data_IF_942391871945
#
_entry.id   IF_942391871945
#
_cell.length_a   1.000
_cell.length_b   1.000
_cell.length_c   1.000
_cell.angle_alpha   90.00
_cell.angle_beta   90.00
_cell.angle_gamma   90.00
#
_symmetry.space_group_name_H-M   'P 1'
#
loop_
_entity.id
_entity.type
_entity.pdbx_description
1 polymer ?
#
# COMPACT_ATOMS: atom_id res chain seq x y z
N UNK A 1 8.93 -11.70 12.35
CA UNK A 1 9.40 -10.06 12.34
C UNK A 1 7.65 -9.56 11.90
N UNK A 2 7.73 -8.35 13.60
CA UNK A 2 6.26 -7.78 13.46
C UNK A 2 6.67 -6.50 12.08
N UNK A 3 5.66 -6.08 11.37
CA UNK A 3 5.20 -5.10 10.38
C UNK A 3 4.21 -4.61 10.80
N UNK A 4 4.02 -3.14 10.59
CA UNK A 4 2.96 -2.31 10.68
C UNK A 4 2.40 -2.37 9.02
N UNK A 5 1.05 -2.35 8.89
CA UNK A 5 0.53 -1.94 7.25
C UNK A 5 -0.77 -1.12 7.42
N UNK A 6 0.22 -0.14 6.66
CA UNK A 6 -1.48 0.79 6.31
C UNK A 6 -1.42 1.35 4.60
N UNK A 7 -1.77 2.21 4.52
CA UNK A 7 -2.47 2.22 2.97
C UNK A 7 -3.64 3.82 3.29
N UNK A 8 -3.28 4.17 1.25
CA UNK A 8 -4.36 5.46 1.26
C UNK A 8 -4.45 6.57 2.62
N UNK A 9 -3.12 6.97 2.56
CA UNK A 9 -2.78 8.46 3.30
C UNK A 9 -3.38 9.55 3.13
N UNK A 10 -3.74 9.67 1.07
CA UNK A 10 -4.08 10.80 0.68
C UNK A 10 -3.82 12.11 1.19
N UNK A 11 -1.99 12.25 1.69
CA UNK A 11 -1.25 13.28 2.21
C UNK A 11 -1.85 14.40 1.14
N UNK A 12 -2.33 15.63 1.94
CA UNK A 12 -2.62 16.69 1.03
C UNK A 12 -4.53 16.63 0.94
N UNK A 13 -5.05 16.16 1.02
CA UNK A 13 -6.52 15.74 0.86
C UNK A 13 -7.28 17.18 1.33
N UNK A 14 -8.11 17.69 0.39
CA UNK A 14 -9.43 18.42 1.07
C UNK A 14 -10.33 17.63 1.45
N UNK A 15 -11.17 18.02 2.08
CA UNK A 15 -12.96 17.59 2.66
C UNK A 15 -13.72 18.93 2.42
N UNK A 16 -14.56 19.17 1.96
CA UNK A 16 -15.47 20.17 0.91
C UNK A 16 -14.25 21.77 1.02
N UNK A 17 -13.24 21.56 0.72
CA UNK A 17 -12.86 22.67 0.86
C UNK A 17 -11.39 22.86 2.30
N UNK A 18 -11.91 22.31 3.06
CA UNK A 18 -11.29 22.38 4.20
C UNK A 18 -9.55 21.35 4.14
N UNK A 19 -8.58 22.07 4.89
CA UNK A 19 -7.16 21.14 4.37
C UNK A 19 -7.17 20.08 5.00
N UNK A 20 -7.28 19.02 5.05
CA UNK A 20 -6.90 18.02 6.17
C UNK A 20 -5.50 17.50 6.75
N UNK A 21 -4.78 18.84 6.69
CA UNK A 21 -3.15 18.78 6.55
C UNK A 21 -2.92 18.49 7.78
N UNK A 22 -3.92 19.31 8.86
CA UNK A 22 -2.93 19.04 10.60
C UNK A 22 -3.76 17.70 11.18
N UNK A 23 -5.03 17.18 10.58
CA UNK A 23 -5.62 15.77 11.01
C UNK A 23 -4.60 14.75 10.64
N UNK A 24 -3.97 14.93 9.37
CA UNK A 24 -3.04 14.30 8.28
C UNK A 24 -1.70 13.93 9.40
N UNK A 25 -1.22 14.96 9.83
CA UNK A 25 -0.23 14.88 10.56
C UNK A 25 -0.49 14.36 12.04
N UNK A 26 -1.49 15.18 12.42
CA UNK A 26 -2.18 14.29 14.02
C UNK A 26 -1.74 12.51 13.60
N UNK A 27 -3.09 12.37 12.77
CA UNK A 27 -2.53 10.52 12.38
C UNK A 27 -1.08 9.91 12.38
N UNK A 28 -0.28 10.69 11.52
CA UNK A 28 0.80 9.99 10.97
C UNK A 28 1.67 9.84 12.54
N UNK A 29 1.24 11.35 13.29
CA UNK A 29 1.89 10.81 14.46
C UNK A 29 1.72 9.77 15.32
N UNK A 30 0.48 9.17 15.30
CA UNK A 30 0.22 8.36 15.95
C UNK A 30 0.17 6.83 15.05
N UNK A 31 0.59 6.92 14.00
CA UNK A 31 0.76 6.31 13.61
C UNK A 31 2.50 5.84 13.73
N UNK A 32 3.34 6.56 13.87
CA UNK A 32 4.78 6.57 14.77
C UNK A 32 4.60 5.83 15.89
N UNK A 33 4.06 6.73 16.83
CA UNK A 33 3.41 6.09 18.39
C UNK A 33 3.63 4.70 18.23
N UNK A 34 2.84 3.87 17.84
CA UNK A 34 2.03 2.85 17.53
C UNK A 34 3.23 2.14 16.80
N UNK A 35 4.31 2.11 16.45
CA UNK A 35 5.16 1.43 15.34
C UNK A 35 6.07 1.85 16.63
N UNK A 36 6.89 2.53 16.90
CA UNK A 36 7.58 2.50 18.26
C UNK A 36 7.16 1.45 19.74
N UNK A 37 5.92 1.84 19.79
CA UNK A 37 5.35 0.50 21.47
C UNK A 37 5.18 -0.77 20.56
N UNK A 38 4.15 -0.68 19.71
CA UNK A 38 5.20 -2.31 19.13
C UNK A 38 6.25 -2.88 19.13
N UNK A 39 6.99 -2.08 18.72
CA UNK A 39 8.52 -2.52 17.98
C UNK A 39 8.28 -2.91 17.00
N UNK A 40 7.98 -2.46 16.20
CA UNK A 40 7.81 -3.28 14.59
C UNK A 40 9.08 -2.72 13.85
N UNK A 41 9.50 -3.89 12.80
CA UNK A 41 10.74 -4.10 12.34
C UNK A 41 10.98 -3.47 10.99
N UNK A 42 9.04 -3.20 10.67
CA UNK A 42 8.84 -1.64 9.30
C UNK A 42 7.46 -1.58 9.09
N UNK A 43 7.65 -0.35 8.22
CA UNK A 43 6.29 0.01 7.95
C UNK A 43 5.62 -0.27 6.62
N UNK A 44 4.89 -0.82 6.16
CA UNK A 44 4.42 -1.17 4.75
C UNK A 44 3.34 -0.28 4.16
N UNK A 45 3.59 0.74 3.53
CA UNK A 45 2.42 1.70 2.62
C UNK A 45 1.94 0.85 1.13
N UNK A 46 0.89 0.62 1.23
CA UNK A 46 -0.09 0.16 0.52
C UNK A 46 -0.92 0.74 -0.86
N UNK A 47 0.26 2.02 -1.21
CA UNK A 47 -0.22 3.06 -1.92
C UNK A 47 -0.93 4.05 -1.71
N UNK A 48 -1.13 4.96 -2.62
CA UNK A 48 -2.38 6.24 -2.37
C UNK A 48 -1.57 6.70 -1.12
N UNK A 49 -0.09 7.28 -1.25
CA UNK A 49 0.86 8.07 -0.56
C UNK A 49 0.14 9.80 -0.54
N UNK A 50 0.36 10.46 -1.72
CA UNK A 50 -0.35 11.27 -1.79
C UNK A 50 -1.75 11.19 -2.53
N UNK A 51 -2.59 12.50 -2.15
CA UNK A 51 -4.04 12.60 -3.15
C UNK A 51 -4.08 12.74 -3.93
N UNK A 52 -3.06 13.88 -4.61
CA UNK A 52 -2.91 13.79 -6.18
C UNK A 52 -1.38 13.77 -6.32
N UNK A 53 -0.84 13.39 -7.86
CA UNK A 53 -0.08 13.06 -8.66
C UNK A 53 0.97 14.23 -8.36
N UNK A 54 0.71 15.54 -8.50
CA UNK A 54 1.10 16.73 -8.02
C UNK A 54 0.71 17.15 -6.61
N UNK A 55 2.04 16.78 -5.47
CA UNK A 55 1.34 17.27 -4.28
C UNK A 55 1.45 18.36 -3.58
N UNK A 56 0.99 18.83 -2.77
CA UNK A 56 1.66 20.38 -2.48
C UNK A 56 2.16 20.79 -1.54
N UNK A 57 3.22 21.73 -1.60
CA UNK A 57 4.87 21.67 -0.50
C UNK A 57 4.40 21.12 0.73
N UNK A 58 3.43 21.23 1.88
CA UNK A 58 2.76 21.39 2.33
C UNK A 58 2.98 19.39 3.21
N UNK A 59 2.13 18.65 1.98
CA UNK A 59 2.18 17.54 2.09
C UNK A 59 3.10 16.92 1.59
N UNK A 60 4.14 17.44 0.79
CA UNK A 60 5.71 17.24 0.68
C UNK A 60 6.14 16.84 2.20
N UNK A 61 6.40 17.39 2.37
CA UNK A 61 6.99 18.54 3.48
C UNK A 61 6.76 17.07 4.96
N UNK A 62 5.26 16.98 5.21
CA UNK A 62 4.68 16.25 5.87
C UNK A 62 5.36 14.52 5.79
N UNK A 63 4.93 14.20 4.49
CA UNK A 63 5.48 13.23 4.60
C UNK A 63 6.81 12.97 4.40
N UNK A 64 8.01 13.83 4.28
CA UNK A 64 9.33 14.08 4.38
C UNK A 64 9.77 13.92 5.88
N UNK A 65 8.56 14.50 6.91
CA UNK A 65 8.75 14.37 8.68
C UNK A 65 8.23 12.80 8.76
N UNK A 66 7.07 12.44 8.21
CA UNK A 66 6.63 11.04 8.89
C UNK A 66 8.25 9.82 8.30
N UNK A 67 8.44 9.95 6.99
CA UNK A 67 9.73 8.90 6.72
C UNK A 67 10.83 9.43 7.26
N UNK A 68 11.51 10.46 7.58
CA UNK A 68 12.50 10.35 8.73
C UNK A 68 12.31 10.45 9.88
N UNK A 69 11.45 10.24 10.81
CA UNK A 69 11.11 9.73 11.99
C UNK A 69 11.23 8.84 12.01
N UNK A 70 10.54 7.85 10.62
CA UNK A 70 10.28 6.36 11.23
C UNK A 70 12.01 5.50 11.30
N UNK A 71 12.60 6.11 10.11
CA UNK A 71 14.01 6.09 9.70
C UNK A 71 14.90 6.21 10.83
N UNK A 72 14.92 7.42 11.41
CA UNK A 72 15.37 7.60 12.77
C UNK A 72 15.41 6.71 13.79
N UNK A 73 13.60 6.39 14.27
CA UNK A 73 13.56 5.64 15.10
C UNK A 73 13.85 3.73 14.75
N UNK A 74 14.43 3.66 13.90
CA UNK A 74 15.39 2.26 13.21
C UNK A 74 14.32 1.21 12.16
N UNK A 75 13.10 2.03 12.03
CA UNK A 75 11.97 1.21 11.59
C UNK A 75 11.99 1.91 10.29
N UNK A 76 11.76 0.44 9.08
CA UNK A 76 11.83 0.27 8.10
C UNK A 76 10.57 0.94 7.34
N UNK A 77 11.00 1.66 5.91
CA UNK A 77 9.52 1.98 5.39
C UNK A 77 9.98 1.27 3.89
N UNK A 78 8.49 0.67 3.59
CA UNK A 78 8.28 -0.07 2.47
C UNK A 78 7.19 0.24 1.54
N UNK A 79 6.99 1.15 0.48
CA UNK A 79 6.17 1.48 0.07
C UNK A 79 5.99 1.79 -1.57
N UNK A 80 4.89 1.42 -1.86
CA UNK A 80 4.33 1.71 -3.55
C UNK A 80 3.51 2.54 -3.81
N UNK A 81 3.38 2.90 -4.77
CA UNK A 81 2.54 3.86 -5.17
C UNK A 81 0.85 3.28 -5.58
N UNK A 82 -0.28 4.35 -5.32
CA UNK A 82 -1.49 3.62 -5.90
C UNK A 82 -1.59 4.52 -6.95
N UNK A 83 -3.08 4.52 -7.57
CA UNK A 83 -3.53 5.32 -8.37
C UNK A 83 -3.59 6.90 -8.82
N UNK A 84 -3.33 7.40 -7.38
CA UNK A 84 -3.37 9.19 -7.10
C UNK A 84 -2.21 9.00 -7.55
N UNK A 85 -0.90 8.72 -7.01
CA UNK A 85 0.22 9.32 -7.01
C UNK A 85 1.33 8.89 -8.46
N UNK A 86 1.76 10.29 -8.26
CA UNK A 86 3.10 10.06 -9.65
C UNK A 86 4.04 8.87 -9.05
N UNK A 87 4.47 7.72 -10.35
CA UNK A 87 5.31 6.73 -9.85
C UNK A 87 6.91 7.40 -9.97
N UNK A 88 6.85 8.18 -10.88
CA UNK A 88 8.24 8.87 -10.84
C UNK A 88 8.84 10.16 -9.61
N UNK A 89 7.66 10.40 -8.73
CA UNK A 89 7.40 11.10 -8.31
C UNK A 89 7.79 10.52 -6.31
N UNK A 90 7.22 9.61 -6.20
CA UNK A 90 7.05 8.26 -5.41
C UNK A 90 8.79 7.60 -5.37
N UNK A 91 9.22 6.95 -6.10
CA UNK A 91 10.30 6.40 -6.74
C UNK A 91 11.24 7.45 -6.95
N UNK A 92 11.43 9.19 -6.44
CA UNK A 92 12.26 9.79 -6.44
C UNK A 92 13.46 9.31 -5.35
N UNK A 93 14.78 9.25 -6.26
CA UNK A 93 15.64 8.97 -4.73
C UNK A 93 16.12 7.42 -4.32
N UNK A 94 15.13 6.73 -4.61
CA UNK A 94 15.11 5.63 -4.01
C UNK A 94 15.96 4.84 -3.97
N UNK A 95 16.86 4.43 -5.06
CA UNK A 95 18.50 4.03 -5.19
C UNK A 95 18.99 4.26 -3.92
N UNK A 96 18.87 5.96 -3.70
CA UNK A 96 19.50 6.43 -2.55
C UNK A 96 19.26 6.18 -1.56
N UNK A 97 18.10 6.24 -1.27
CA UNK A 97 17.13 6.18 -0.32
C UNK A 97 17.01 4.44 0.90
N UNK A 98 17.34 3.46 -0.31
CA UNK A 98 17.22 1.99 0.01
C UNK A 98 18.47 2.35 0.67
N UNK A 99 19.76 2.57 1.34
CA UNK A 99 20.54 2.49 1.92
C UNK A 99 20.45 2.90 3.59
N UNK A 100 19.50 3.53 3.37
CA UNK A 100 19.02 4.17 4.70
C UNK A 100 17.60 3.49 5.24
N UNK A 101 17.26 2.64 4.38
CA UNK A 101 15.78 1.79 4.84
C UNK A 101 14.73 2.07 4.62
N UNK A 102 14.55 3.16 3.40
CA UNK A 102 13.35 3.62 2.74
C UNK A 102 13.71 3.04 1.53
N UNK A 103 12.07 2.31 1.40
CA UNK A 103 12.02 0.99 0.27
C UNK A 103 10.74 2.00 -0.52
N UNK A 104 11.48 2.81 -1.72
CA UNK A 104 9.72 3.11 -2.92
C UNK A 104 10.06 2.19 -4.14
N UNK A 105 8.71 1.59 -4.29
CA UNK A 105 8.43 1.22 -5.58
C UNK A 105 7.38 1.96 -6.14
N UNK A 106 7.75 2.81 -6.97
CA UNK A 106 6.76 4.22 -7.52
C UNK A 106 6.07 3.62 -9.05
N UNK A 107 6.88 3.37 -9.59
CA UNK A 107 6.46 2.52 -11.15
C UNK A 107 6.97 0.99 -11.14
N UNK A 108 6.23 0.63 -12.14
CA UNK A 108 6.03 -1.06 -13.01
C UNK A 108 7.29 -1.26 -12.88
N UNK A 109 8.14 -2.02 -12.58
CA UNK A 109 9.81 -2.96 -13.42
C UNK A 109 9.62 -3.84 -13.54
N UNK A 110 10.64 -4.59 -14.26
CA UNK A 110 10.63 -6.33 -14.84
C UNK A 110 11.82 -6.42 -14.31
N UNK A 111 12.62 -7.71 -13.16
CA UNK A 111 10.86 -8.29 -12.64
C UNK A 111 10.60 -6.62 -11.42
N UNK A 112 9.58 -7.17 -10.62
CA UNK A 112 8.99 -6.37 -9.63
C UNK A 112 10.64 -6.21 -8.35
N UNK A 113 10.50 -4.81 -7.70
CA UNK A 113 11.15 -4.17 -6.88
C UNK A 113 11.15 -5.62 -5.93
N UNK A 114 12.12 -6.17 -4.92
CA UNK A 114 11.60 -7.13 -3.86
C UNK A 114 12.51 -6.36 -2.73
N UNK A 115 11.90 -6.38 -1.44
CA UNK A 115 13.11 -5.91 -0.74
C UNK A 115 12.98 -7.31 0.55
N UNK A 116 14.06 -8.23 0.97
CA UNK A 116 14.54 -8.72 1.77
C UNK A 116 14.91 -8.24 3.59
N UNK A 117 13.57 -8.74 4.09
CA UNK A 117 14.26 -8.78 5.36
C UNK A 117 14.16 -9.57 6.54
N UNK A 118 15.56 -9.91 7.75
CA UNK A 118 15.05 -10.86 7.82
C UNK A 118 14.87 -11.17 9.18
N UNK A 119 14.29 -12.11 10.17
CA UNK A 119 14.14 -12.24 11.32
C UNK A 119 14.32 -14.01 12.06
N UNK A 120 14.49 -13.91 12.88
CA UNK A 120 15.07 -15.31 14.00
C UNK A 120 13.93 -16.50 12.85
N UNK A 121 13.57 -16.91 12.17
CA UNK A 121 12.97 -17.89 11.26
C UNK A 121 13.20 -17.80 10.19
N UNK A 122 14.02 -16.67 9.80
CA UNK A 122 15.09 -16.68 8.03
C UNK A 122 14.24 -15.15 7.49
N UNK A 123 14.22 -15.43 6.31
CA UNK A 123 14.01 -14.23 5.12
C UNK A 123 12.58 -14.07 4.96
N UNK A 124 12.36 -12.70 5.33
CA UNK A 124 10.73 -12.35 4.39
C UNK A 124 10.81 -11.52 3.95
N UNK A 125 10.20 -12.08 2.62
CA UNK A 125 10.90 -11.20 1.38
C UNK A 125 9.69 -10.35 1.07
N UNK A 126 9.39 -8.81 0.79
CA UNK A 126 8.30 -8.47 0.50
C UNK A 126 8.76 -7.71 -1.18
N UNK A 127 7.23 -7.86 -1.71
CA UNK A 127 7.29 -8.01 -3.29
C UNK A 127 6.35 -6.99 -3.57
N UNK A 128 7.27 -5.75 -3.99
CA UNK A 128 6.37 -4.73 -4.19
C UNK A 128 5.75 -4.26 -5.39
N UNK A 129 4.77 -4.61 -5.69
CA UNK A 129 3.69 -4.18 -7.15
C UNK A 129 3.13 -2.89 -6.95
N UNK A 130 3.50 -1.84 -7.51
CA UNK A 130 2.52 -0.88 -7.43
C UNK A 130 1.36 -1.10 -8.19
N UNK A 131 0.81 0.17 -7.97
CA UNK A 131 -0.70 0.04 -8.84
C UNK A 131 0.03 0.36 -10.50
N UNK A 132 -0.69 -0.93 -10.93
CA UNK A 132 -0.30 -0.30 -12.59
C UNK A 132 -1.71 -0.48 -13.61
N UNK A 133 -1.28 0.39 -14.95
CA UNK A 133 -2.99 0.00 -15.60
C UNK A 133 -2.77 -0.64 -16.86
N UNK A 134 -3.40 -1.62 -16.78
CA UNK A 134 -3.39 -3.09 -17.46
C UNK A 134 -2.78 -2.80 -18.98
N UNK A 135 -2.46 -1.46 -19.69
CA UNK A 135 -1.98 -1.43 -20.75
C UNK A 135 -0.56 -0.90 -21.04
N UNK A 136 -0.25 -0.91 -19.60
CA UNK A 136 1.35 -0.77 -19.27
C UNK A 136 2.13 -2.48 -19.82
N UNK A 137 0.90 -3.32 -19.62
CA UNK A 137 1.68 -4.78 -19.35
C UNK A 137 0.87 -5.38 -21.17
N UNK A 138 0.26 -4.70 -21.33
CA UNK A 138 -0.54 -4.78 -22.67
C UNK A 138 -1.85 -6.31 -22.09
N UNK A 139 -2.20 -5.58 -21.63
CA UNK A 139 -3.95 -6.71 -21.06
C UNK A 139 -4.49 -5.44 -20.76
N UNK A 140 -6.21 -6.28 -20.88
CA UNK A 140 -6.89 -5.50 -21.01
C UNK A 140 -7.64 -4.95 -19.75
N UNK A 141 -7.60 -5.90 -18.44
CA UNK A 141 -7.77 -5.67 -17.66
C UNK A 141 -7.14 -6.12 -16.30
N UNK A 142 -7.29 -5.52 -15.26
CA UNK A 142 -6.28 -5.68 -13.77
C UNK A 142 -6.21 -6.84 -13.54
N UNK A 143 -7.06 -8.31 -13.35
CA UNK A 143 -6.65 -9.42 -13.26
C UNK A 143 -5.46 -10.18 -14.15
N UNK A 144 -5.78 -9.65 -16.04
CA UNK A 144 -4.52 -10.22 -16.32
C UNK A 144 -3.22 -9.67 -16.51
N UNK A 145 -3.13 -7.92 -15.74
CA UNK A 145 -2.24 -7.61 -15.73
C UNK A 145 -1.28 -7.90 -14.38
N UNK A 146 -2.03 -8.48 -13.11
CA UNK A 146 -1.68 -9.11 -12.32
C UNK A 146 -1.37 -10.33 -12.62
N UNK A 147 -1.84 -11.32 -13.36
CA UNK A 147 -1.33 -12.50 -13.63
C UNK A 147 0.23 -12.15 -14.51
N UNK A 148 0.23 -11.49 -15.38
CA UNK A 148 1.41 -11.39 -16.14
C UNK A 148 2.02 -10.76 -15.70
N UNK A 149 2.13 -9.50 -14.42
CA UNK A 149 3.52 -9.21 -13.37
C UNK A 149 3.87 -10.72 -12.86
N UNK A 150 3.02 -11.47 -11.73
CA UNK A 150 3.42 -11.84 -11.27
C UNK A 150 3.85 -13.23 -11.60
N UNK A 151 3.66 -13.88 -13.01
CA UNK A 151 4.00 -14.80 -14.09
C UNK A 151 5.74 -14.21 -14.10
N UNK A 152 6.19 -12.87 -14.52
CA UNK A 152 7.38 -12.55 -14.45
C UNK A 152 8.19 -12.28 -13.50
N UNK A 153 7.77 -11.97 -12.22
CA UNK A 153 8.63 -11.84 -11.03
C UNK A 153 8.90 -13.28 -10.46
N UNK A 154 10.64 -13.57 -10.50
CA UNK A 154 11.12 -14.81 -10.14
C UNK A 154 10.52 -14.91 -8.42
N UNK A 155 9.98 -15.82 -7.81
CA UNK A 155 9.56 -16.33 -6.35
C UNK A 155 10.85 -17.47 -6.23
N UNK A 156 11.44 -17.28 -5.77
CA UNK A 156 12.42 -18.27 -5.21
C UNK A 156 11.67 -19.84 -4.53
N UNK A 157 11.25 -20.91 -4.51
CA UNK A 157 10.19 -21.70 -4.40
C UNK A 157 10.83 -22.75 -3.16
N UNK A 158 11.77 -22.06 -2.21
CA UNK A 158 11.81 -22.01 -1.32
C UNK A 158 10.94 -22.01 -0.25
N UNK A 159 10.69 -22.73 0.98
CA UNK A 159 10.05 -23.16 1.76
C UNK A 159 10.02 -22.40 3.25
N UNK A 160 11.70 -22.24 3.00
CA UNK A 160 12.30 -20.81 4.55
C UNK A 160 11.56 -20.00 3.75
N UNK A 161 11.30 -19.15 2.80
CA UNK A 161 11.12 -18.01 2.33
C UNK A 161 9.57 -17.77 2.60
N UNK A 162 9.54 -16.57 3.40
CA UNK A 162 7.89 -16.26 3.44
C UNK A 162 7.77 -14.64 2.51
N UNK A 163 6.99 -15.18 1.72
CA UNK A 163 6.80 -13.96 0.19
C UNK A 163 5.64 -13.40 1.53
N UNK A 164 5.61 -11.42 1.15
CA UNK A 164 4.08 -10.79 1.17
C UNK A 164 4.50 -9.81 -0.13
N UNK A 165 2.85 -10.01 -0.34
CA UNK A 165 2.94 -8.88 -1.30
C UNK A 165 2.21 -7.48 -1.00
N UNK A 166 2.90 -6.26 -1.69
CA UNK A 166 2.44 -5.16 -1.27
C UNK A 166 1.50 -4.14 -2.52
N UNK A 167 0.77 -4.14 -2.84
CA UNK A 167 0.00 -3.65 -3.84
C UNK A 167 -1.50 -2.45 -3.29
N UNK A 168 -1.86 -2.00 -4.87
CA UNK A 168 -2.81 -1.39 -4.92
C UNK A 168 -3.96 -1.57 -5.68
N UNK A 169 -4.71 -2.16 -5.51
CA UNK A 169 -5.80 -2.79 -6.64
C UNK A 169 -7.04 -3.25 -6.00
N UNK A 170 -8.36 -3.06 -6.62
CA UNK A 170 -9.36 -3.23 -6.30
C UNK A 170 -9.38 -4.94 -6.40
N UNK A 171 -9.70 -5.84 -5.29
CA UNK A 171 -9.45 -7.39 -5.17
C UNK A 171 -10.77 -7.80 -4.53
N UNK A 172 -11.41 -8.57 -5.33
CA UNK A 172 -12.65 -9.31 -4.96
C UNK A 172 -12.49 -10.37 -4.29
N UNK A 173 -12.48 -11.49 -3.36
CA UNK A 173 -13.02 -11.84 -2.44
C UNK A 173 -13.08 -13.50 -3.99
N UNK A 174 -12.92 -14.75 -3.38
CA UNK A 174 -12.88 -15.91 -4.37
C UNK A 174 -13.86 -16.32 -4.95
N UNK A 175 -15.22 -16.18 -4.34
CA UNK A 175 -16.39 -16.07 -5.17
C UNK A 175 -16.99 -14.97 -5.84
N UNK A 176 -16.66 -13.93 -5.91
CA UNK A 176 -16.77 -12.66 -6.75
C UNK A 176 -17.10 -11.40 -5.46
N UNK A 177 -17.04 -11.94 -4.21
CA UNK A 177 -17.51 -10.70 -3.22
C UNK A 177 -16.58 -9.95 -3.32
N UNK A 178 -17.49 -8.47 -3.81
CA UNK A 178 -16.78 -7.00 -3.82
C UNK A 178 -16.29 -6.39 -2.08
N UNK A 179 -15.36 -6.00 -2.31
CA UNK A 179 -14.94 -4.91 -1.03
C UNK A 179 -16.45 -4.42 -0.73
N UNK A 180 -16.94 -3.65 0.51
CA UNK A 180 -17.19 -2.52 0.69
C UNK A 180 -16.82 -1.50 1.17
N UNK A 181 -17.49 -0.27 -0.30
CA UNK A 181 -17.01 0.85 -0.54
C UNK A 181 -17.50 1.77 -0.04
N UNK A 182 -16.69 3.36 0.31
CA UNK A 182 -17.09 4.45 0.54
C UNK A 182 -17.22 5.41 -0.35
N UNK A 183 -17.80 6.61 0.03
CA UNK A 183 -18.35 7.65 -1.01
C UNK A 183 -16.83 8.04 -1.76
N UNK A 184 -15.40 8.07 -0.88
CA UNK A 184 -14.37 8.34 -1.78
C UNK A 184 -13.81 7.80 -2.46
N UNK A 185 -14.48 6.62 -2.67
CA UNK A 185 -13.91 5.40 -3.68
C UNK A 185 -14.71 5.61 -4.79
N UNK A 186 -15.75 6.22 -5.03
CA UNK A 186 -16.81 5.97 -5.90
C UNK A 186 -16.35 6.74 -7.31
N UNK A 187 -15.65 7.47 -7.58
CA UNK A 187 -14.95 8.26 -8.78
C UNK A 187 -14.24 7.96 -9.63
N UNK A 188 -13.37 5.85 -9.25
CA UNK A 188 -12.41 5.41 -10.04
C UNK A 188 -12.70 4.10 -10.19
N UNK A 189 -13.61 3.65 -9.59
CA UNK A 189 -13.72 2.15 -10.26
C UNK A 189 -15.40 1.28 -10.09
N UNK A 190 -16.53 1.92 -10.72
CA UNK A 190 -17.57 1.44 -10.81
C UNK A 190 -17.17 0.21 -11.86
N UNK A 191 -16.99 -1.33 -11.67
CA UNK A 191 -17.20 -1.88 -12.88
C UNK A 191 -16.56 -3.61 -12.07
N UNK A 192 -17.43 -4.32 -12.06
CA UNK A 192 -16.98 -5.71 -11.70
C UNK A 192 -16.05 -6.62 -12.58
N UNK A 193 -15.75 -5.83 -13.73
CA UNK A 193 -14.91 -6.64 -14.57
C UNK A 193 -13.34 -6.40 -14.58
N UNK A 194 -13.06 -5.56 -13.57
CA UNK A 194 -11.03 -4.74 -13.34
C UNK A 194 -11.01 -5.40 -11.77
N UNK A 195 -12.41 -6.44 -11.30
CA UNK A 195 -11.60 -6.53 -9.96
C UNK A 195 -10.83 -8.01 -10.42
N UNK A 196 -9.05 -7.83 -8.97
CA UNK A 196 -8.21 -8.76 -9.32
C UNK A 196 -9.09 -10.21 -8.06
N UNK A 197 -9.41 -11.55 -8.99
CA UNK A 197 -9.63 -12.20 -7.78
C UNK A 197 -8.53 -12.34 -6.51
N UNK A 198 -8.61 -12.70 -5.47
CA UNK A 198 -8.05 -12.62 -3.68
C UNK A 198 -7.35 -14.24 -4.18
N UNK A 199 -7.61 -15.30 -4.55
CA UNK A 199 -7.23 -16.65 -5.08
C UNK A 199 -6.31 -16.39 -6.21
N UNK A 200 -5.82 -15.14 -6.68
CA UNK A 200 -4.04 -15.11 -7.44
C UNK A 200 -2.90 -14.98 -6.53
N UNK A 201 -3.76 -14.56 -5.12
CA UNK A 201 -2.62 -14.16 -4.25
C UNK A 201 -2.05 -15.00 -2.93
N UNK A 202 -2.80 -16.29 -3.33
CA UNK A 202 -2.45 -17.59 -2.13
C UNK A 202 -1.22 -18.26 -2.22
N UNK A 203 0.19 -17.58 -3.15
CA UNK A 203 1.41 -17.98 -2.79
C UNK A 203 2.06 -17.38 -1.56
N UNK A 204 1.05 -16.55 -1.08
CA UNK A 204 1.80 -15.19 -0.24
C UNK A 204 1.37 -15.33 0.73
N UNK A 205 2.26 -15.15 2.00
CA UNK A 205 1.87 -15.62 3.33
C UNK A 205 1.01 -14.37 3.52
N UNK A 206 0.87 -13.17 3.47
CA UNK A 206 0.44 -12.07 3.35
C UNK A 206 0.57 -11.11 2.33
N UNK A 207 -1.03 -10.91 2.55
CA UNK A 207 -1.21 -9.30 1.32
C UNK A 207 -1.37 -7.96 1.86
N UNK A 208 -0.73 -7.12 1.51
CA UNK A 208 -0.67 -5.84 2.06
C UNK A 208 -1.74 -4.86 0.69
N UNK A 209 -2.63 -4.70 1.15
CA UNK A 209 -3.50 -4.00 0.30
C UNK A 209 -4.00 -2.61 0.59
N UNK A 210 -4.07 -1.75 -0.42
CA UNK A 210 -4.46 -0.18 -0.30
C UNK A 210 -5.82 -0.20 -1.52
N UNK A 211 -6.17 1.38 -1.77
CA UNK A 211 -6.92 1.27 -2.49
C UNK A 211 -8.81 1.67 -1.78
N UNK A 212 -8.83 0.65 -0.97
CA UNK A 212 -10.38 0.60 -0.35
C UNK A 212 -10.00 1.04 0.46
N UNK A 213 -10.58 2.52 1.66
CA UNK A 213 -10.39 2.84 2.64
C UNK A 213 -11.45 2.22 3.53
N UNK A 214 -12.14 1.36 3.51
CA UNK A 214 -12.82 0.75 5.01
C UNK A 214 -11.83 -0.79 5.02
N UNK A 215 -11.54 -0.96 6.54
CA UNK A 215 -10.27 -1.67 6.76
C UNK A 215 -11.50 -3.14 6.73
N UNK A 216 -10.70 -4.30 5.75
CA UNK A 216 -11.60 -5.04 5.33
C UNK A 216 -10.56 -6.72 5.19
N UNK A 217 -11.18 -8.03 5.18
CA UNK A 217 -10.17 -8.60 4.76
C UNK A 217 -10.89 -9.50 3.53
N UNK A 218 -10.23 -10.26 2.39
CA UNK A 218 -10.81 -10.60 1.28
C UNK A 218 -10.36 -12.21 1.07
N UNK A 219 -11.06 -13.40 0.88
CA UNK A 219 -10.91 -14.36 0.83
C UNK A 219 -10.35 -14.82 2.49
N UNK A 220 -9.93 -16.04 1.69
CA UNK A 220 -9.49 -17.02 3.35
C UNK A 220 -8.42 -16.23 4.34
N UNK A 221 -8.52 -15.07 4.18
CA UNK A 221 -7.85 -14.65 5.79
C UNK A 221 -6.44 -13.96 5.47
N UNK A 222 -6.13 -13.97 4.09
CA UNK A 222 -4.18 -13.58 3.92
C UNK A 222 -4.31 -12.60 3.37
N UNK A 223 -5.59 -11.66 2.85
CA UNK A 223 -5.37 -10.43 2.13
C UNK A 223 -6.30 -9.64 2.59
N UNK A 224 -5.34 -8.59 3.25
CA UNK A 224 -6.22 -7.48 4.09
C UNK A 224 -6.09 -6.09 3.73
N UNK A 225 -6.97 -5.10 3.04
CA UNK A 225 -6.88 -4.03 3.21
C UNK A 225 -6.91 -3.65 4.78
N UNK A 226 -5.68 -2.58 4.89
CA UNK A 226 -5.65 -1.63 5.82
C UNK A 226 -6.29 -0.08 5.99
N UNK A 227 -7.30 -0.13 4.99
CA UNK A 227 -7.93 0.92 5.00
C UNK A 227 -6.98 2.67 5.11
N UNK A 228 -7.35 3.96 4.98
CA UNK A 228 -7.36 4.69 4.79
C UNK A 228 -7.20 5.36 6.61
N UNK A 229 -6.20 6.17 6.62
CA UNK A 229 -6.40 6.00 8.51
C UNK A 229 -6.92 7.26 9.02
N UNK A 230 -7.42 8.08 8.31
CA UNK A 230 -8.76 8.71 8.35
C UNK A 230 -9.78 8.71 7.55
N UNK A 231 -11.29 9.25 8.02
CA UNK A 231 -12.25 9.29 7.41
C UNK A 231 -12.46 10.61 6.25
N UNK A 232 -12.22 10.14 4.98
CA UNK A 232 -11.99 11.35 3.75
C UNK A 232 -14.18 11.60 3.51
N UNK A 233 -14.69 10.94 3.79
CA UNK A 233 -15.92 10.88 3.20
C UNK A 233 -17.33 10.95 4.21
N UNK A 234 -18.34 11.48 4.56
CA UNK A 234 -19.16 11.16 5.43
C UNK A 234 -19.77 9.85 5.84
N UNK A 235 -19.64 9.18 4.63
CA UNK A 235 -19.99 7.39 4.17
C UNK A 235 -19.12 6.59 5.36
N UNK A 236 -17.88 7.29 5.93
CA UNK A 236 -16.92 6.67 6.70
C UNK A 236 -17.39 7.08 7.86
N UNK A 237 -18.26 8.29 8.37
CA UNK A 237 -18.11 7.94 9.93
C UNK A 237 -18.24 7.07 10.87
N UNK A 238 -18.91 5.99 10.18
CA UNK A 238 -19.26 4.86 11.45
C UNK A 238 -17.82 4.14 11.35
N UNK A 239 -17.23 3.78 10.19
CA UNK A 239 -15.76 3.50 10.24
C UNK A 239 -15.09 3.00 11.21
N UNK A 240 -14.54 2.19 11.94
CA UNK A 240 -13.24 2.33 13.30
C UNK A 240 -11.96 1.87 12.03
N UNK A 241 -11.09 2.75 12.12
CA UNK A 241 -9.89 3.05 11.33
C UNK A 241 -8.76 2.67 12.04
N UNK A 242 -7.64 1.74 11.41
CA UNK A 242 -7.08 0.90 11.96
C UNK A 242 -5.59 1.11 10.96
N UNK A 243 -4.78 0.56 11.53
CA UNK A 243 -3.46 0.10 11.32
C UNK A 243 -3.65 -1.42 11.42
N UNK A 244 -3.17 -2.26 10.65
CA UNK A 244 -3.07 -4.04 10.59
C UNK A 244 -1.49 -4.40 11.08
#
# INVERSE_FOLDING_TARGET
>A
MKFLHTADLHIGRKLFEQSLIEDQKYILNKIIEIAMAEQVDAVVIAGDIYDRAIPSTEAVTLLDDFYTRLIRAGIKVIAVSGNHDSPERVAFADRILEGQGLYLAGGYQEPLKTVTLEDAFGPVIFVCMPFVKPAVVGTTNSAEAVEAILGRTPMAMDLRSRYVLVTHFFVSGENGENPELSDSENDAQVGGLDAVPAGMFNAFAYVALGHIHKPQHMGMGKVYYSGSPLKYSFSEARQEKCVQ
#
